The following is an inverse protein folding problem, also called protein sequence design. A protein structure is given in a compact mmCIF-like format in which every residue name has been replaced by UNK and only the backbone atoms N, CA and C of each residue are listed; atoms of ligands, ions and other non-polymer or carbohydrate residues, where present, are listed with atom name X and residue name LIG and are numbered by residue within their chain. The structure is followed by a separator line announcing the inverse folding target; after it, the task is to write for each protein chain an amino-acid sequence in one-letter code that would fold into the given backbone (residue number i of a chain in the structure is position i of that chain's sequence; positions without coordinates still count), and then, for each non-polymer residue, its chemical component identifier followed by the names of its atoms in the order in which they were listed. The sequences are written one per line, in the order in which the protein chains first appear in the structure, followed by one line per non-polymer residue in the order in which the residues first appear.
data_IF_390478186550
#
_entry.id   IF_390478186550
#
_cell.length_a   1.000
_cell.length_b   1.000
_cell.length_c   1.000
_cell.angle_alpha   90.00
_cell.angle_beta   90.00
_cell.angle_gamma   90.00
#
_symmetry.space_group_name_H-M   'P 1'
#
loop_
_entity.id
_entity.type
_entity.pdbx_description
1 polymer ?
2 non-polymer ?
3 non-polymer ?
4 non-polymer ?
5 water ?
#
# COMPACT_ATOMS: atom_id res chain seq x y z
N UNK A 18 0.11 35.56 -27.32
CA UNK A 18 0.89 34.68 -26.39
C UNK A 18 2.12 35.38 -25.87
N UNK A 19 2.90 35.94 -26.79
CA UNK A 19 4.12 36.68 -26.43
C UNK A 19 3.85 37.63 -25.31
N UNK A 20 2.78 38.41 -25.43
CA UNK A 20 2.44 39.39 -24.41
C UNK A 20 1.98 38.74 -23.10
N UNK A 21 1.19 37.68 -23.19
CA UNK A 21 0.71 36.97 -22.01
C UNK A 21 1.86 36.38 -21.14
N UNK A 22 2.90 35.88 -21.79
CA UNK A 22 4.07 35.36 -21.08
C UNK A 22 4.93 36.44 -20.37
N UNK A 23 4.95 37.67 -20.89
CA UNK A 23 5.61 38.78 -20.17
C UNK A 23 4.76 39.14 -18.96
N UNK A 24 3.45 39.01 -19.12
CA UNK A 24 2.52 39.32 -18.03
C UNK A 24 2.62 38.32 -16.86
N UNK A 25 3.28 37.18 -17.06
CA UNK A 25 3.55 36.28 -15.93
C UNK A 25 4.52 36.93 -14.92
N UNK A 26 4.16 36.92 -13.63
CA UNK A 26 5.07 37.32 -12.55
C UNK A 26 6.36 36.51 -12.54
N UNK A 27 6.24 35.20 -12.75
CA UNK A 27 7.36 34.28 -12.90
C UNK A 27 7.02 33.24 -13.95
N UNK A 28 8.02 32.88 -14.78
CA UNK A 28 7.92 31.71 -15.67
C UNK A 28 8.37 30.48 -14.87
N UNK A 29 7.41 29.77 -14.27
CA UNK A 29 7.76 28.64 -13.37
C UNK A 29 8.14 27.40 -14.19
N UNK A 30 7.22 26.97 -15.08
CA UNK A 30 7.41 25.78 -15.91
C UNK A 30 7.91 26.11 -17.31
N UNK A 31 8.39 25.08 -18.00
CA UNK A 31 8.55 25.09 -19.46
C UNK A 31 7.18 25.48 -20.06
N UNK A 32 7.17 26.39 -21.02
CA UNK A 32 5.96 26.72 -21.76
C UNK A 32 5.76 25.68 -22.86
N UNK A 33 4.53 25.18 -22.97
CA UNK A 33 4.22 23.99 -23.77
C UNK A 33 4.32 24.29 -25.28
N UNK A 34 5.14 23.53 -26.00
CA UNK A 34 5.28 23.67 -27.44
C UNK A 34 6.05 24.92 -27.89
N UNK A 35 6.73 25.59 -26.96
CA UNK A 35 7.45 26.83 -27.23
C UNK A 35 8.79 26.85 -26.56
N UNK A 36 9.76 26.07 -27.10
CA UNK A 36 11.16 26.08 -26.65
C UNK A 36 11.85 27.46 -26.51
N UNK A 37 11.30 28.53 -27.11
CA UNK A 37 11.89 29.90 -26.96
C UNK A 37 12.01 30.36 -25.51
N UNK A 38 11.32 29.69 -24.59
CA UNK A 38 11.22 30.17 -23.23
C UNK A 38 11.88 29.27 -22.24
N UNK A 39 12.59 28.25 -22.73
CA UNK A 39 13.10 27.19 -21.85
C UNK A 39 14.26 27.60 -20.89
N UNK A 40 14.96 28.68 -21.23
CA UNK A 40 15.96 29.23 -20.35
C UNK A 40 15.37 30.10 -19.24
N UNK A 41 14.26 30.77 -19.51
CA UNK A 41 13.64 31.66 -18.50
C UNK A 41 12.95 30.86 -17.37
N UNK A 42 12.54 29.63 -17.68
CA UNK A 42 11.74 28.78 -16.77
C UNK A 42 12.56 28.32 -15.58
N UNK A 43 11.97 28.35 -14.39
CA UNK A 43 12.67 27.99 -13.15
C UNK A 43 12.86 26.47 -13.00
N UNK A 44 11.97 25.67 -13.62
CA UNK A 44 11.93 24.21 -13.46
C UNK A 44 11.89 23.46 -14.81
N UNK A 45 12.81 22.50 -14.98
CA UNK A 45 13.01 21.82 -16.28
C UNK A 45 11.86 20.84 -16.67
N UNK A 46 11.15 20.32 -15.66
CA UNK A 46 9.81 19.63 -15.77
C UNK A 46 9.74 18.22 -16.37
N UNK A 47 10.75 17.77 -17.11
CA UNK A 47 10.63 16.53 -17.87
C UNK A 47 10.70 15.28 -17.02
N UNK A 48 11.66 15.21 -16.10
CA UNK A 48 11.85 14.07 -15.17
C UNK A 48 10.57 13.74 -14.37
N UNK A 49 9.88 14.77 -13.90
CA UNK A 49 8.65 14.60 -13.17
C UNK A 49 7.49 14.22 -14.09
N UNK A 50 7.52 14.62 -15.36
CA UNK A 50 6.42 14.28 -16.27
C UNK A 50 6.45 12.80 -16.62
N UNK A 51 7.65 12.30 -16.78
CA UNK A 51 7.81 10.94 -17.20
C UNK A 51 7.28 10.06 -16.08
N UNK A 52 7.40 10.48 -14.82
CA UNK A 52 6.81 9.70 -13.73
C UNK A 52 5.29 9.86 -13.65
N UNK A 53 4.82 11.07 -13.89
CA UNK A 53 3.38 11.33 -13.88
C UNK A 53 2.65 10.58 -15.00
N UNK A 54 3.19 10.57 -16.22
CA UNK A 54 2.52 9.91 -17.33
C UNK A 54 2.61 8.39 -17.22
N UNK A 55 3.75 7.89 -16.74
CA UNK A 55 3.88 6.49 -16.36
C UNK A 55 2.73 5.99 -15.44
N UNK A 56 2.33 6.82 -14.46
CA UNK A 56 1.16 6.52 -13.62
C UNK A 56 -0.17 6.83 -14.27
N UNK A 57 -0.23 7.84 -15.13
CA UNK A 57 -1.46 8.09 -15.89
C UNK A 57 -1.85 6.80 -16.62
N UNK A 58 -0.88 6.21 -17.31
CA UNK A 58 -1.10 5.03 -18.15
C UNK A 58 -1.58 3.84 -17.32
N UNK A 59 -0.95 3.64 -16.16
CA UNK A 59 -1.24 2.47 -15.32
C UNK A 59 -2.70 2.51 -14.95
N UNK A 60 -3.16 3.68 -14.49
CA UNK A 60 -4.51 3.82 -13.99
C UNK A 60 -5.50 3.92 -15.13
N UNK A 61 -5.07 4.51 -16.24
CA UNK A 61 -5.88 4.56 -17.45
C UNK A 61 -6.26 3.13 -17.86
N UNK A 62 -5.25 2.29 -17.98
CA UNK A 62 -5.38 0.87 -18.30
C UNK A 62 -6.30 0.17 -17.31
N UNK A 63 -6.01 0.29 -16.02
CA UNK A 63 -6.85 -0.33 -14.99
C UNK A 63 -8.32 0.15 -15.07
N UNK A 64 -8.56 1.38 -15.46
CA UNK A 64 -9.94 1.81 -15.53
C UNK A 64 -10.53 1.45 -16.90
N UNK A 65 -9.66 1.33 -17.91
CA UNK A 65 -10.03 0.88 -19.24
C UNK A 65 -10.36 2.00 -20.19
N UNK A 66 -10.04 3.23 -19.81
CA UNK A 66 -10.45 4.40 -20.58
C UNK A 66 -9.56 5.58 -20.26
N UNK A 67 -9.64 6.64 -21.08
CA UNK A 67 -8.97 7.89 -20.75
C UNK A 67 -9.49 8.46 -19.41
N UNK A 68 -8.70 9.33 -18.77
CA UNK A 68 -9.02 9.84 -17.44
C UNK A 68 -9.38 11.32 -17.37
N UNK A 69 -10.19 11.64 -16.36
CA UNK A 69 -10.38 12.99 -15.88
C UNK A 69 -9.35 13.28 -14.78
N UNK A 70 -8.62 14.35 -14.99
CA UNK A 70 -7.50 14.71 -14.20
C UNK A 70 -7.70 16.13 -13.72
N UNK A 71 -7.31 16.39 -12.47
CA UNK A 71 -7.40 17.70 -11.88
C UNK A 71 -5.97 18.07 -11.50
N UNK A 72 -5.53 19.19 -12.04
CA UNK A 72 -4.18 19.70 -11.85
C UNK A 72 -4.34 20.91 -10.93
N UNK A 73 -3.85 20.78 -9.69
CA UNK A 73 -4.01 21.74 -8.63
C UNK A 73 -2.76 22.65 -8.54
N UNK A 74 -2.92 23.93 -8.85
CA UNK A 74 -1.79 24.84 -8.95
C UNK A 74 -1.03 24.58 -10.23
N UNK A 75 -1.76 24.64 -11.33
CA UNK A 75 -1.26 24.24 -12.64
C UNK A 75 -0.25 25.19 -13.27
N UNK A 76 -0.06 26.38 -12.73
CA UNK A 76 0.97 27.29 -13.24
C UNK A 76 0.70 27.58 -14.72
N UNK A 77 1.70 27.30 -15.55
CA UNK A 77 1.63 27.58 -16.96
C UNK A 77 1.17 26.35 -17.75
N UNK A 78 0.55 25.42 -17.03
CA UNK A 78 -0.28 24.38 -17.63
C UNK A 78 0.44 23.20 -18.24
N UNK A 79 1.76 23.10 -18.00
CA UNK A 79 2.64 22.17 -18.72
C UNK A 79 2.21 20.74 -18.49
N UNK A 80 1.92 20.38 -17.24
CA UNK A 80 1.50 19.01 -16.93
C UNK A 80 0.09 18.74 -17.45
N UNK A 81 -0.84 19.69 -17.39
CA UNK A 81 -2.22 19.43 -17.88
C UNK A 81 -2.31 19.28 -19.42
N UNK A 82 -1.58 20.12 -20.15
CA UNK A 82 -1.55 20.03 -21.60
C UNK A 82 -0.83 18.77 -22.03
N UNK A 83 0.28 18.47 -21.37
CA UNK A 83 0.98 17.21 -21.63
C UNK A 83 0.07 15.96 -21.47
N UNK A 84 -0.86 16.01 -20.52
CA UNK A 84 -1.78 14.93 -20.26
C UNK A 84 -2.99 15.01 -21.23
N UNK A 85 -3.44 16.23 -21.51
CA UNK A 85 -4.51 16.38 -22.49
C UNK A 85 -4.00 15.81 -23.82
N UNK A 86 -2.72 16.05 -24.08
CA UNK A 86 -2.02 15.45 -25.21
C UNK A 86 -2.05 13.92 -25.32
N UNK A 87 -2.76 13.24 -24.44
CA UNK A 87 -2.88 11.77 -24.51
C UNK A 87 -4.32 11.35 -24.25
N UNK A 88 -5.29 12.23 -24.52
CA UNK A 88 -6.73 11.94 -24.38
C UNK A 88 -7.35 12.21 -23.02
N UNK A 89 -6.52 12.63 -22.06
CA UNK A 89 -7.03 12.97 -20.74
C UNK A 89 -7.91 14.19 -20.87
N UNK A 90 -9.01 14.23 -20.12
CA UNK A 90 -9.82 15.43 -19.99
C UNK A 90 -9.32 16.08 -18.73
N UNK A 91 -8.75 17.27 -18.85
CA UNK A 91 -8.12 17.87 -17.69
C UNK A 91 -8.80 19.16 -17.23
N UNK A 92 -8.72 19.41 -15.93
CA UNK A 92 -9.00 20.72 -15.38
C UNK A 92 -7.74 21.24 -14.66
N UNK A 93 -7.40 22.51 -14.89
CA UNK A 93 -6.28 23.17 -14.24
C UNK A 93 -6.74 24.32 -13.39
N UNK A 94 -6.31 24.35 -12.12
CA UNK A 94 -6.67 25.38 -11.15
C UNK A 94 -5.39 26.09 -10.76
N UNK A 95 -5.43 27.42 -10.77
CA UNK A 95 -4.35 28.25 -10.25
C UNK A 95 -5.04 29.50 -9.74
N UNK A 96 -4.53 30.12 -8.65
CA UNK A 96 -5.14 31.35 -8.15
C UNK A 96 -4.60 32.65 -8.78
N UNK A 97 -3.73 32.53 -9.78
CA UNK A 97 -3.18 33.70 -10.45
C UNK A 97 -3.75 33.83 -11.85
N UNK A 98 -4.46 34.95 -12.05
CA UNK A 98 -5.11 35.27 -13.34
C UNK A 98 -4.14 35.16 -14.53
N UNK A 99 -2.94 35.70 -14.35
CA UNK A 99 -1.93 35.70 -15.38
C UNK A 99 -1.57 34.27 -15.85
N UNK A 100 -1.52 33.34 -14.90
CA UNK A 100 -1.17 31.94 -15.13
C UNK A 100 -2.21 31.27 -16.02
N UNK A 101 -3.49 31.46 -15.69
CA UNK A 101 -4.58 30.84 -16.45
C UNK A 101 -4.76 31.44 -17.83
N UNK A 102 -4.61 32.76 -17.94
CA UNK A 102 -4.62 33.42 -19.23
C UNK A 102 -3.60 32.78 -20.15
N UNK A 103 -2.42 32.43 -19.61
CA UNK A 103 -1.43 31.73 -20.42
C UNK A 103 -1.86 30.28 -20.70
N UNK A 104 -2.49 29.65 -19.72
CA UNK A 104 -2.93 28.27 -19.88
C UNK A 104 -3.93 28.14 -21.02
N UNK A 105 -4.92 29.02 -21.05
CA UNK A 105 -5.94 28.99 -22.08
C UNK A 105 -5.38 29.31 -23.47
N UNK A 106 -4.53 30.34 -23.54
CA UNK A 106 -3.82 30.64 -24.79
C UNK A 106 -3.20 29.37 -25.35
N UNK A 107 -2.45 28.65 -24.52
CA UNK A 107 -1.80 27.42 -24.98
C UNK A 107 -2.82 26.35 -25.37
N UNK A 108 -3.92 26.32 -24.63
CA UNK A 108 -5.02 25.39 -24.86
C UNK A 108 -5.72 25.71 -26.19
N UNK A 109 -5.88 27.00 -26.48
CA UNK A 109 -6.42 27.43 -27.79
C UNK A 109 -5.53 27.03 -28.99
N UNK A 110 -4.22 27.16 -28.83
CA UNK A 110 -3.28 26.64 -29.82
C UNK A 110 -3.41 25.12 -30.02
N UNK A 111 -3.82 24.38 -28.99
CA UNK A 111 -4.01 22.92 -29.13
C UNK A 111 -5.51 22.58 -29.02
N UNK A 112 -6.27 22.86 -30.10
CA UNK A 112 -7.72 22.96 -29.95
C UNK A 112 -8.42 21.62 -29.71
N UNK A 113 -7.81 20.50 -30.07
CA UNK A 113 -8.49 19.24 -29.83
C UNK A 113 -8.17 18.58 -28.44
N UNK A 114 -7.29 19.23 -27.69
CA UNK A 114 -7.05 18.88 -26.30
C UNK A 114 -8.30 19.20 -25.48
N UNK A 115 -8.75 18.26 -24.66
CA UNK A 115 -9.89 18.48 -23.78
C UNK A 115 -9.35 19.10 -22.48
N UNK A 116 -9.22 20.44 -22.48
CA UNK A 116 -8.43 21.12 -21.48
C UNK A 116 -9.15 22.37 -21.05
N UNK A 117 -9.38 22.52 -19.75
CA UNK A 117 -10.10 23.67 -19.20
C UNK A 117 -9.40 24.22 -17.94
N UNK A 118 -9.28 25.55 -17.88
CA UNK A 118 -8.52 26.24 -16.84
C UNK A 118 -9.36 27.27 -16.06
N UNK A 119 -9.23 27.29 -14.73
CA UNK A 119 -10.04 28.19 -13.90
C UNK A 119 -9.14 28.90 -12.91
N UNK A 120 -9.47 30.16 -12.60
CA UNK A 120 -8.84 30.89 -11.50
C UNK A 120 -9.60 30.50 -10.25
N UNK A 121 -8.90 29.93 -9.28
CA UNK A 121 -9.57 29.46 -8.06
C UNK A 121 -8.52 29.17 -7.02
N UNK A 122 -8.95 28.92 -5.80
CA UNK A 122 -8.10 28.47 -4.72
C UNK A 122 -8.34 27.00 -4.48
N UNK A 123 -7.24 26.29 -4.25
CA UNK A 123 -7.24 24.85 -4.01
C UNK A 123 -8.18 24.45 -2.84
N UNK A 124 -8.19 25.26 -1.80
CA UNK A 124 -8.98 24.98 -0.60
C UNK A 124 -10.47 24.88 -0.96
N UNK A 125 -10.94 25.85 -1.74
CA UNK A 125 -12.34 25.89 -2.15
C UNK A 125 -12.62 24.82 -3.23
N UNK A 126 -11.75 24.73 -4.24
CA UNK A 126 -11.95 23.73 -5.28
C UNK A 126 -12.10 22.38 -4.59
N UNK A 127 -11.19 22.05 -3.66
CA UNK A 127 -11.25 20.73 -3.00
C UNK A 127 -12.54 20.63 -2.16
N UNK A 128 -12.88 21.67 -1.42
CA UNK A 128 -14.13 21.74 -0.63
C UNK A 128 -15.37 21.40 -1.47
N UNK A 129 -15.40 21.85 -2.72
CA UNK A 129 -16.56 21.71 -3.60
C UNK A 129 -16.52 20.45 -4.46
N UNK A 130 -15.52 19.58 -4.30
CA UNK A 130 -15.39 18.39 -5.15
C UNK A 130 -16.43 17.31 -4.84
N UNK A 131 -17.07 16.78 -5.88
CA UNK A 131 -17.98 15.63 -5.74
C UNK A 131 -17.22 14.37 -6.21
N UNK A 132 -17.59 13.24 -5.63
CA UNK A 132 -16.87 11.98 -5.80
C UNK A 132 -17.03 11.42 -7.22
N UNK A 133 -15.93 11.11 -7.88
CA UNK A 133 -15.98 10.58 -9.23
C UNK A 133 -15.75 11.58 -10.34
N UNK A 134 -15.89 12.88 -10.06
CA UNK A 134 -15.61 13.92 -11.07
C UNK A 134 -14.26 13.67 -11.72
N UNK A 135 -13.24 13.39 -10.90
CA UNK A 135 -11.90 13.18 -11.39
C UNK A 135 -11.41 11.84 -10.89
N UNK A 136 -10.70 11.10 -11.75
CA UNK A 136 -10.04 9.85 -11.35
C UNK A 136 -8.62 10.10 -10.73
N UNK A 137 -7.98 11.19 -11.15
CA UNK A 137 -6.61 11.46 -10.79
C UNK A 137 -6.52 12.93 -10.49
N UNK A 138 -5.79 13.28 -9.45
CA UNK A 138 -5.56 14.66 -9.09
C UNK A 138 -4.07 14.76 -8.88
N UNK A 139 -3.51 15.93 -9.12
CA UNK A 139 -2.07 16.09 -9.13
C UNK A 139 -1.80 17.33 -8.34
N UNK A 140 -0.89 17.25 -7.37
CA UNK A 140 -0.58 18.39 -6.53
C UNK A 140 0.93 18.53 -6.37
N UNK A 141 1.58 19.27 -7.27
CA UNK A 141 3.03 19.36 -7.24
C UNK A 141 3.50 20.70 -6.68
N UNK A 142 4.22 20.65 -5.57
CA UNK A 142 4.84 21.83 -4.99
C UNK A 142 3.81 22.94 -4.81
N UNK A 143 2.75 22.65 -4.08
CA UNK A 143 1.71 23.61 -3.79
C UNK A 143 1.15 23.51 -2.38
N UNK A 144 1.16 22.33 -1.77
CA UNK A 144 0.57 22.23 -0.45
C UNK A 144 1.35 22.86 0.69
N UNK A 145 2.66 23.01 0.54
CA UNK A 145 3.42 23.73 1.56
C UNK A 145 2.96 25.13 1.80
N UNK A 146 2.63 25.86 0.74
CA UNK A 146 2.06 27.22 0.87
C UNK A 146 0.81 27.17 1.72
N UNK A 147 0.00 26.12 1.53
CA UNK A 147 -1.24 25.98 2.22
C UNK A 147 -1.00 25.56 3.69
N UNK A 148 0.05 24.79 3.96
CA UNK A 148 0.36 24.40 5.32
C UNK A 148 0.79 25.64 6.11
N UNK A 149 1.52 26.53 5.45
CA UNK A 149 2.01 27.73 6.07
C UNK A 149 0.86 28.62 6.47
N UNK A 150 -0.11 28.74 5.57
CA UNK A 150 -1.30 29.56 5.74
C UNK A 150 -2.28 28.93 6.76
N UNK A 151 -2.72 27.70 6.53
CA UNK A 151 -3.82 27.13 7.33
C UNK A 151 -3.39 26.09 8.33
N UNK A 152 -2.15 25.60 8.30
CA UNK A 152 -1.69 24.61 9.29
C UNK A 152 -1.73 23.15 8.85
N UNK A 153 -0.99 22.30 9.56
CA UNK A 153 -0.82 20.91 9.15
C UNK A 153 -2.19 20.19 9.14
N UNK A 154 -2.94 20.33 10.22
CA UNK A 154 -4.20 19.61 10.38
C UNK A 154 -5.24 19.95 9.34
N UNK A 155 -5.30 21.21 8.92
CA UNK A 155 -6.23 21.60 7.85
C UNK A 155 -5.84 20.99 6.49
N UNK A 156 -4.54 20.90 6.21
CA UNK A 156 -4.08 20.31 4.96
C UNK A 156 -4.31 18.80 4.97
N UNK A 157 -4.16 18.13 6.12
CA UNK A 157 -4.44 16.67 6.16
C UNK A 157 -5.89 16.41 5.77
N UNK A 158 -6.81 17.18 6.31
CA UNK A 158 -8.25 17.07 5.98
C UNK A 158 -8.61 17.41 4.52
N UNK A 159 -7.92 18.37 3.93
CA UNK A 159 -8.00 18.61 2.48
C UNK A 159 -7.55 17.42 1.64
N UNK A 160 -6.41 16.82 2.02
CA UNK A 160 -5.85 15.71 1.27
C UNK A 160 -6.67 14.41 1.51
N UNK A 161 -7.23 14.23 2.72
CA UNK A 161 -8.15 13.09 2.94
C UNK A 161 -9.38 13.19 2.03
N UNK A 162 -9.99 14.36 2.04
CA UNK A 162 -11.11 14.69 1.16
C UNK A 162 -10.75 14.41 -0.32
N UNK A 163 -9.62 14.93 -0.77
CA UNK A 163 -9.15 14.78 -2.14
C UNK A 163 -8.87 13.33 -2.51
N UNK A 164 -8.37 12.54 -1.58
CA UNK A 164 -8.15 11.15 -1.82
C UNK A 164 -9.47 10.38 -1.84
N UNK A 165 -10.44 10.86 -1.08
CA UNK A 165 -11.71 10.14 -0.96
C UNK A 165 -12.52 10.29 -2.23
N UNK A 166 -12.47 11.47 -2.83
CA UNK A 166 -13.22 11.75 -4.07
C UNK A 166 -12.51 11.35 -5.39
N UNK A 167 -11.29 10.83 -5.33
CA UNK A 167 -10.54 10.37 -6.52
C UNK A 167 -10.04 8.92 -6.35
N UNK A 168 -9.52 8.34 -7.43
CA UNK A 168 -8.89 7.02 -7.34
C UNK A 168 -7.39 7.10 -6.96
N UNK A 169 -6.74 8.21 -7.28
CA UNK A 169 -5.28 8.30 -7.10
C UNK A 169 -4.92 9.76 -7.03
N UNK A 170 -3.93 10.05 -6.19
CA UNK A 170 -3.42 11.40 -6.05
C UNK A 170 -1.89 11.36 -6.16
N UNK A 171 -1.29 12.12 -7.09
CA UNK A 171 0.16 12.29 -7.09
C UNK A 171 0.50 13.62 -6.42
N UNK A 172 1.40 13.58 -5.44
CA UNK A 172 1.86 14.76 -4.75
C UNK A 172 3.38 14.86 -4.80
N UNK A 173 3.91 16.03 -5.15
CA UNK A 173 5.32 16.34 -4.90
C UNK A 173 5.36 17.37 -3.80
N UNK A 174 6.01 17.04 -2.69
CA UNK A 174 5.90 17.77 -1.43
C UNK A 174 7.21 18.48 -1.00
N UNK A 175 7.17 19.81 -0.89
CA UNK A 175 8.29 20.60 -0.30
C UNK A 175 8.57 20.12 1.11
N UNK A 176 9.85 20.19 1.52
CA UNK A 176 10.24 19.75 2.85
C UNK A 176 10.77 20.91 3.75
N UNK A 177 10.64 20.68 5.05
CA UNK A 177 11.00 21.63 6.10
C UNK A 177 12.43 22.10 5.94
N UNK A 178 13.31 21.24 5.50
CA UNK A 178 14.75 21.57 5.53
C UNK A 178 15.11 22.54 4.43
N UNK A 179 14.17 22.90 3.56
CA UNK A 179 14.46 23.86 2.49
C UNK A 179 14.62 25.30 3.06
N UNK A 180 15.52 26.07 2.45
CA UNK A 180 15.96 27.32 3.07
C UNK A 180 15.01 28.50 2.82
N UNK A 181 13.70 28.27 2.92
CA UNK A 181 12.70 29.33 2.67
C UNK A 181 11.94 29.59 3.96
N UNK A 182 11.25 30.74 4.07
CA UNK A 182 10.62 31.12 5.38
C UNK A 182 9.44 30.22 5.75
N UNK A 183 8.82 29.60 4.76
CA UNK A 183 7.67 28.74 4.99
C UNK A 183 8.10 27.36 5.42
N UNK A 184 9.40 27.05 5.34
CA UNK A 184 9.92 25.77 5.81
C UNK A 184 9.60 25.44 7.26
N UNK A 185 9.73 26.43 8.12
CA UNK A 185 9.53 26.18 9.53
C UNK A 185 8.10 25.68 9.87
N UNK A 186 7.11 26.06 9.06
CA UNK A 186 5.74 25.63 9.28
C UNK A 186 5.47 24.18 8.90
N UNK A 187 6.41 23.54 8.19
CA UNK A 187 6.14 22.22 7.61
C UNK A 187 6.37 21.12 8.66
N UNK A 188 5.71 19.97 8.50
CA UNK A 188 5.97 18.92 9.45
C UNK A 188 7.38 18.33 9.30
N UNK A 189 7.81 17.60 10.31
CA UNK A 189 9.13 17.00 10.37
C UNK A 189 9.33 16.13 9.17
N UNK A 190 8.32 15.33 8.81
CA UNK A 190 8.38 14.42 7.68
C UNK A 190 7.19 14.68 6.74
N UNK A 191 7.44 14.81 5.44
CA UNK A 191 6.31 15.07 4.57
C UNK A 191 5.23 13.99 4.61
N UNK A 192 5.57 12.80 5.04
CA UNK A 192 4.57 11.73 5.19
C UNK A 192 3.53 12.09 6.26
N UNK A 193 3.77 13.13 7.05
CA UNK A 193 2.80 13.50 8.05
C UNK A 193 1.55 14.02 7.36
N UNK A 194 1.61 14.44 6.10
CA UNK A 194 0.45 15.07 5.45
C UNK A 194 -0.52 13.99 4.87
N UNK A 195 -0.02 12.78 4.73
CA UNK A 195 -0.71 11.76 4.00
C UNK A 195 -0.84 10.40 4.64
N UNK A 196 -0.27 10.21 5.83
CA UNK A 196 -0.26 8.92 6.52
C UNK A 196 -1.65 8.47 7.02
N UNK A 197 -2.56 9.44 7.09
CA UNK A 197 -3.97 9.16 7.38
C UNK A 197 -4.72 8.57 6.16
N UNK A 198 -4.15 8.65 4.97
CA UNK A 198 -4.76 8.04 3.80
C UNK A 198 -4.39 6.57 3.85
N UNK A 199 -5.15 5.70 3.21
CA UNK A 199 -5.02 4.25 3.36
C UNK A 199 -3.76 3.78 2.70
N UNK A 200 -3.54 4.22 1.46
CA UNK A 200 -2.39 3.74 0.67
C UNK A 200 -1.53 4.91 0.22
N UNK A 201 -0.24 4.79 0.52
CA UNK A 201 0.78 5.66 -0.06
C UNK A 201 2.09 4.92 -0.41
N UNK A 202 2.70 5.34 -1.52
CA UNK A 202 4.02 4.85 -1.93
C UNK A 202 4.89 5.97 -2.59
N UNK A 203 6.13 6.11 -2.12
CA UNK A 203 7.12 7.01 -2.72
C UNK A 203 7.41 6.52 -4.11
N UNK A 204 7.25 7.37 -5.12
CA UNK A 204 7.56 6.97 -6.51
C UNK A 204 8.77 7.71 -7.11
N UNK A 205 9.34 8.68 -6.37
CA UNK A 205 10.47 9.47 -6.85
C UNK A 205 11.00 10.52 -5.89
N UNK A 206 12.08 11.20 -6.31
CA UNK A 206 12.72 12.27 -5.57
C UNK A 206 13.48 13.24 -6.47
N UNK A 207 13.28 14.56 -6.34
CA UNK A 207 13.97 15.55 -7.21
C UNK A 207 14.56 16.78 -6.51
N UNK A 208 15.32 17.62 -7.24
CA UNK A 208 15.69 18.96 -6.67
C UNK A 208 15.41 20.09 -7.62
N UNK A 216 13.16 16.81 -2.48
CA UNK A 216 11.65 16.72 -2.63
C UNK A 216 11.02 15.37 -3.07
N UNK A 217 10.30 14.71 -2.17
CA UNK A 217 9.71 13.43 -2.51
C UNK A 217 8.44 13.53 -3.31
N UNK A 218 8.15 12.53 -4.11
CA UNK A 218 6.87 12.48 -4.80
C UNK A 218 6.16 11.18 -4.43
N UNK A 219 4.92 11.33 -3.96
CA UNK A 219 4.10 10.22 -3.45
C UNK A 219 2.90 9.99 -4.32
N UNK A 220 2.55 8.72 -4.45
CA UNK A 220 1.34 8.24 -5.11
C UNK A 220 0.49 7.76 -3.96
N UNK A 221 -0.73 8.30 -3.84
CA UNK A 221 -1.60 8.08 -2.70
C UNK A 221 -2.99 7.71 -3.19
N UNK A 222 -3.72 6.94 -2.38
CA UNK A 222 -5.08 6.54 -2.69
C UNK A 222 -5.79 6.08 -1.44
N UNK A 223 -7.11 6.36 -1.36
CA UNK A 223 -7.98 5.74 -0.35
C UNK A 223 -8.82 4.61 -0.91
N UNK A 224 -8.63 4.28 -2.20
CA UNK A 224 -9.45 3.25 -2.86
C UNK A 224 -8.77 2.10 -3.51
N UNK A 225 -7.51 2.25 -3.91
CA UNK A 225 -6.83 1.25 -4.70
C UNK A 225 -5.41 1.02 -4.21
N UNK A 226 -4.96 -0.22 -4.37
CA UNK A 226 -3.55 -0.56 -4.26
C UNK A 226 -2.90 -0.15 -5.58
N UNK A 227 -1.94 0.77 -5.55
CA UNK A 227 -1.21 1.23 -6.75
C UNK A 227 0.28 0.83 -6.74
N UNK A 228 0.52 -0.42 -7.14
CA UNK A 228 1.83 -1.01 -7.46
C UNK A 228 1.87 -0.99 -8.99
N UNK A 229 3.03 -0.97 -9.60
CA UNK A 229 3.06 -0.74 -11.06
C UNK A 229 2.37 -1.81 -11.90
N UNK A 230 2.56 -3.06 -11.51
CA UNK A 230 1.93 -4.22 -12.16
C UNK A 230 0.64 -4.69 -11.47
N UNK A 231 0.21 -4.01 -10.41
CA UNK A 231 -0.99 -4.39 -9.69
C UNK A 231 -1.74 -3.14 -9.25
N UNK A 232 -2.80 -2.85 -9.98
CA UNK A 232 -3.56 -1.66 -9.80
C UNK A 232 -5.04 -2.05 -9.64
N UNK A 233 -5.50 -2.18 -8.41
CA UNK A 233 -6.82 -2.75 -8.18
C UNK A 233 -7.48 -2.09 -6.99
N UNK A 234 -8.81 -2.04 -6.96
CA UNK A 234 -9.49 -1.49 -5.79
C UNK A 234 -9.32 -2.43 -4.64
N UNK A 235 -9.52 -1.91 -3.43
CA UNK A 235 -9.69 -2.75 -2.28
C UNK A 235 -10.95 -2.33 -1.58
N UNK A 236 -11.53 -3.30 -0.88
CA UNK A 236 -12.76 -3.14 -0.12
C UNK A 236 -12.48 -2.74 1.32
N UNK A 237 -11.33 -3.14 1.84
CA UNK A 237 -11.06 -2.97 3.24
C UNK A 237 -9.58 -2.92 3.42
N UNK A 238 -9.09 -2.10 4.36
CA UNK A 238 -7.69 -2.22 4.78
C UNK A 238 -7.54 -2.13 6.29
N UNK A 239 -6.42 -2.64 6.80
CA UNK A 239 -6.13 -2.52 8.23
C UNK A 239 -4.68 -2.29 8.50
N UNK A 240 -4.46 -1.63 9.63
CA UNK A 240 -3.15 -1.29 10.06
C UNK A 240 -2.62 -2.27 11.10
N UNK A 241 -3.37 -3.34 11.37
CA UNK A 241 -2.90 -4.44 12.21
C UNK A 241 -3.33 -5.78 11.62
N UNK A 242 -2.60 -6.85 11.96
CA UNK A 242 -2.85 -8.10 11.25
C UNK A 242 -4.18 -8.79 11.62
N UNK A 243 -4.67 -8.57 12.83
CA UNK A 243 -5.86 -9.30 13.32
C UNK A 243 -6.43 -8.59 14.55
N UNK A 244 -7.73 -8.78 14.80
CA UNK A 244 -8.36 -8.28 16.04
C UNK A 244 -7.50 -8.75 17.19
N UNK A 245 -7.12 -7.81 18.05
CA UNK A 245 -6.33 -8.12 19.21
C UNK A 245 -4.82 -8.22 19.04
N UNK A 246 -4.28 -7.79 17.90
CA UNK A 246 -2.81 -7.74 17.71
C UNK A 246 -2.10 -6.61 18.49
N UNK A 247 -2.83 -5.64 18.97
CA UNK A 247 -2.19 -4.45 19.54
C UNK A 247 -1.35 -3.61 18.54
N UNK A 248 -0.18 -3.14 19.00
CA UNK A 248 0.76 -2.28 18.23
C UNK A 248 2.14 -2.94 18.01
N UNK A 249 2.19 -4.26 17.92
CA UNK A 249 3.49 -4.99 17.78
C UNK A 249 4.42 -4.50 16.68
N UNK A 250 3.85 -4.05 15.56
CA UNK A 250 4.64 -3.60 14.42
C UNK A 250 4.68 -2.10 14.34
N UNK A 251 4.30 -1.45 15.43
CA UNK A 251 4.31 0.00 15.51
C UNK A 251 3.66 0.65 14.30
N UNK A 252 2.63 0.01 13.77
CA UNK A 252 1.86 0.51 12.61
C UNK A 252 2.62 0.58 11.27
N UNK A 253 3.70 -0.16 11.17
CA UNK A 253 4.58 -0.14 10.00
C UNK A 253 4.14 -1.11 8.94
N UNK A 254 3.16 -1.95 9.21
CA UNK A 254 2.60 -2.79 8.15
C UNK A 254 1.13 -2.47 7.85
N UNK A 255 0.79 -2.39 6.57
CA UNK A 255 -0.54 -2.19 6.11
C UNK A 255 -1.01 -3.40 5.30
N UNK A 256 -2.24 -3.78 5.52
CA UNK A 256 -2.86 -4.90 4.85
C UNK A 256 -4.12 -4.45 4.08
N UNK A 257 -4.17 -4.72 2.77
CA UNK A 257 -5.28 -4.31 1.91
C UNK A 257 -5.91 -5.57 1.32
N UNK A 258 -7.25 -5.63 1.40
CA UNK A 258 -8.08 -6.78 1.01
C UNK A 258 -8.92 -6.41 -0.19
N UNK A 259 -8.62 -7.07 -1.31
CA UNK A 259 -9.50 -7.02 -2.45
C UNK A 259 -10.44 -8.20 -2.51
N UNK A 260 -10.96 -8.41 -3.70
CA UNK A 260 -11.92 -9.48 -3.95
C UNK A 260 -11.23 -10.80 -3.94
N UNK A 261 -10.03 -10.84 -4.53
CA UNK A 261 -9.33 -12.10 -4.79
C UNK A 261 -7.88 -11.99 -4.39
N UNK A 262 -7.52 -10.98 -3.58
CA UNK A 262 -6.13 -10.84 -3.18
C UNK A 262 -6.00 -10.18 -1.83
N UNK A 263 -4.81 -10.35 -1.29
CA UNK A 263 -4.37 -9.64 -0.12
C UNK A 263 -3.00 -9.02 -0.41
N UNK A 264 -2.84 -7.74 -0.05
CA UNK A 264 -1.57 -7.06 -0.23
C UNK A 264 -0.97 -6.69 1.12
N UNK A 265 0.24 -7.15 1.36
CA UNK A 265 1.03 -6.81 2.53
C UNK A 265 1.98 -5.69 2.10
N UNK A 266 1.87 -4.54 2.75
CA UNK A 266 2.72 -3.39 2.45
C UNK A 266 3.42 -3.01 3.75
N UNK A 267 4.74 -3.19 3.78
CA UNK A 267 5.59 -2.96 4.95
C UNK A 267 6.48 -1.74 4.75
N UNK A 268 6.46 -0.79 5.67
CA UNK A 268 7.38 0.33 5.63
C UNK A 268 8.65 -0.02 6.38
N UNK A 269 9.80 0.29 5.77
CA UNK A 269 11.13 -0.01 6.33
C UNK A 269 11.59 1.11 7.25
N UNK A 270 10.81 2.16 7.19
CA UNK A 270 11.19 3.40 7.80
C UNK A 270 9.88 4.17 7.98
N UNK A 271 9.70 4.78 9.14
CA UNK A 271 8.46 5.48 9.47
C UNK A 271 8.73 6.92 9.94
N UNK A 272 7.73 7.80 9.83
CA UNK A 272 7.82 9.14 10.46
C UNK A 272 7.99 9.06 11.98
N UNK A 273 8.32 10.19 12.58
CA UNK A 273 8.52 10.31 14.01
C UNK A 273 9.61 9.42 14.55
N UNK A 274 10.49 8.91 13.68
CA UNK A 274 11.53 7.94 14.05
C UNK A 274 11.10 6.71 14.83
N UNK A 275 9.89 6.18 14.67
CA UNK A 275 9.37 5.25 15.69
C UNK A 275 9.91 3.83 15.53
N UNK A 276 10.35 3.53 14.32
CA UNK A 276 10.84 2.20 14.01
C UNK A 276 12.35 2.14 14.25
N UNK A 277 12.77 1.32 15.20
CA UNK A 277 14.19 1.00 15.40
C UNK A 277 14.82 0.21 14.22
N UNK A 278 16.15 0.18 14.18
CA UNK A 278 16.91 -0.53 13.12
C UNK A 278 16.58 -2.00 13.06
N UNK A 279 16.37 -2.59 14.21
CA UNK A 279 16.05 -4.01 14.33
C UNK A 279 14.59 -4.21 13.86
N UNK A 280 13.68 -3.30 14.22
CA UNK A 280 12.27 -3.46 13.78
C UNK A 280 12.25 -3.35 12.27
N UNK A 281 12.99 -2.38 11.75
CA UNK A 281 13.19 -2.26 10.30
C UNK A 281 13.75 -3.52 9.61
N UNK A 282 14.79 -4.14 10.16
CA UNK A 282 15.24 -5.43 9.61
C UNK A 282 14.14 -6.47 9.67
N UNK A 283 13.43 -6.51 10.78
CA UNK A 283 12.39 -7.52 10.93
C UNK A 283 11.42 -7.39 9.74
N UNK A 284 10.98 -6.16 9.42
CA UNK A 284 10.07 -5.98 8.30
C UNK A 284 10.66 -6.47 6.98
N UNK A 285 11.97 -6.31 6.84
CA UNK A 285 12.69 -6.74 5.63
C UNK A 285 12.82 -8.27 5.54
N UNK A 286 13.42 -8.92 6.55
CA UNK A 286 13.58 -10.38 6.58
C UNK A 286 12.24 -11.04 6.37
N UNK A 287 11.29 -10.71 7.21
CA UNK A 287 10.02 -11.39 7.15
C UNK A 287 9.41 -11.29 5.76
N UNK A 288 9.41 -10.13 5.12
CA UNK A 288 8.87 -10.03 3.74
C UNK A 288 9.68 -10.75 2.66
N UNK A 289 11.02 -10.65 2.70
CA UNK A 289 11.85 -11.32 1.68
C UNK A 289 11.62 -12.81 1.77
N UNK A 290 11.58 -13.28 3.01
CA UNK A 290 11.48 -14.68 3.32
C UNK A 290 10.19 -15.25 2.78
N UNK A 291 9.08 -14.52 2.98
CA UNK A 291 7.77 -14.93 2.49
C UNK A 291 7.74 -15.02 1.00
N UNK A 292 8.17 -13.97 0.32
CA UNK A 292 8.36 -14.01 -1.13
C UNK A 292 9.25 -15.21 -1.63
N UNK A 293 10.42 -15.43 -1.03
CA UNK A 293 11.29 -16.58 -1.39
C UNK A 293 10.46 -17.86 -1.33
N UNK A 294 9.71 -18.03 -0.24
CA UNK A 294 8.91 -19.21 -0.06
C UNK A 294 7.76 -19.31 -1.06
N UNK A 295 6.89 -18.32 -1.11
CA UNK A 295 5.68 -18.45 -1.94
C UNK A 295 5.99 -18.51 -3.43
N UNK A 296 7.09 -17.89 -3.83
CA UNK A 296 7.55 -17.93 -5.20
C UNK A 296 7.94 -19.33 -5.70
N UNK A 297 8.57 -20.09 -4.82
CA UNK A 297 9.00 -21.47 -5.11
C UNK A 297 8.63 -22.41 -3.98
N UNK A 298 7.35 -22.79 -3.89
CA UNK A 298 6.99 -23.64 -2.76
C UNK A 298 7.24 -25.13 -3.02
N UNK A 299 7.50 -25.87 -1.95
CA UNK A 299 7.80 -27.29 -2.08
C UNK A 299 6.67 -28.04 -2.77
N UNK A 300 7.02 -28.99 -3.63
CA UNK A 300 6.04 -29.76 -4.38
C UNK A 300 5.04 -30.35 -3.42
N UNK A 301 3.78 -30.33 -3.82
CA UNK A 301 2.73 -30.99 -3.06
C UNK A 301 2.39 -30.20 -1.80
N UNK A 302 2.28 -28.89 -1.98
CA UNK A 302 1.90 -28.01 -0.87
C UNK A 302 1.08 -26.86 -1.45
N UNK A 303 -0.18 -26.77 -1.04
CA UNK A 303 -1.02 -25.77 -1.61
C UNK A 303 -0.68 -24.52 -0.84
N UNK A 304 0.08 -23.63 -1.48
CA UNK A 304 0.40 -22.30 -0.94
C UNK A 304 -0.28 -21.29 -1.83
N UNK A 305 -0.73 -20.15 -1.28
CA UNK A 305 -1.36 -19.10 -2.08
C UNK A 305 -0.39 -18.54 -3.08
N UNK A 306 -0.86 -18.27 -4.31
CA UNK A 306 0.00 -17.74 -5.40
C UNK A 306 0.46 -16.26 -5.20
N UNK A 307 1.65 -15.94 -5.72
CA UNK A 307 2.21 -14.59 -5.73
C UNK A 307 1.67 -13.86 -6.96
N UNK A 308 0.89 -12.80 -6.74
CA UNK A 308 0.31 -12.02 -7.86
C UNK A 308 1.22 -10.86 -8.23
N UNK A 309 1.88 -10.26 -7.23
CA UNK A 309 2.96 -9.27 -7.43
C UNK A 309 3.75 -9.03 -6.15
N UNK A 310 5.02 -8.65 -6.32
CA UNK A 310 5.87 -8.20 -5.25
C UNK A 310 6.90 -7.22 -5.76
N UNK A 311 7.34 -6.31 -4.90
CA UNK A 311 8.48 -5.44 -5.18
C UNK A 311 8.83 -4.71 -3.90
N UNK A 312 9.87 -3.86 -3.97
CA UNK A 312 10.26 -2.91 -2.92
C UNK A 312 10.93 -1.68 -3.46
N UNK A 313 11.01 -0.63 -2.64
CA UNK A 313 11.76 0.60 -2.92
C UNK A 313 12.63 0.90 -1.71
N UNK A 314 13.16 2.10 -1.60
CA UNK A 314 14.05 2.34 -0.48
C UNK A 314 13.26 2.42 0.83
N UNK A 315 11.98 2.72 0.73
CA UNK A 315 11.14 3.06 1.89
C UNK A 315 10.34 1.88 2.42
N UNK A 316 10.23 0.81 1.64
CA UNK A 316 9.13 -0.13 1.81
C UNK A 316 9.19 -1.30 0.87
N UNK A 317 8.40 -2.30 1.19
CA UNK A 317 8.26 -3.46 0.32
C UNK A 317 6.84 -3.96 0.33
N UNK A 318 6.50 -4.72 -0.70
CA UNK A 318 5.15 -5.23 -0.85
C UNK A 318 5.09 -6.61 -1.43
N UNK A 319 4.05 -7.34 -1.04
CA UNK A 319 3.72 -8.65 -1.56
C UNK A 319 2.19 -8.70 -1.79
N UNK A 320 1.78 -9.10 -2.99
CA UNK A 320 0.32 -9.33 -3.27
C UNK A 320 0.13 -10.79 -3.53
N UNK A 321 -0.78 -11.41 -2.79
CA UNK A 321 -0.99 -12.88 -2.95
C UNK A 321 -2.47 -13.21 -3.04
N UNK A 322 -2.77 -14.48 -3.40
CA UNK A 322 -4.17 -14.89 -3.55
C UNK A 322 -4.83 -14.96 -2.15
N UNK A 323 -6.07 -14.51 -2.07
CA UNK A 323 -6.82 -14.47 -0.83
C UNK A 323 -7.46 -15.86 -0.59
N UNK A 324 -7.09 -16.48 0.53
CA UNK A 324 -7.64 -17.76 0.91
C UNK A 324 -9.01 -17.50 1.51
N UNK A 325 -9.94 -18.44 1.34
CA UNK A 325 -11.27 -18.10 1.81
C UNK A 325 -11.46 -18.59 3.25
N UNK A 326 -12.43 -18.01 3.96
CA UNK A 326 -12.67 -18.36 5.34
C UNK A 326 -12.23 -17.28 6.30
N UNK A 327 -12.13 -17.65 7.58
CA UNK A 327 -11.83 -16.71 8.65
C UNK A 327 -10.69 -17.26 9.48
N UNK A 328 -9.99 -16.34 10.13
CA UNK A 328 -8.97 -16.68 11.06
C UNK A 328 -9.55 -17.51 12.20
N UNK A 329 -8.86 -18.59 12.49
CA UNK A 329 -9.23 -19.39 13.59
C UNK A 329 -9.38 -18.52 14.86
N UNK A 330 -8.51 -17.50 15.03
CA UNK A 330 -8.56 -16.69 16.25
C UNK A 330 -9.88 -15.99 16.41
N UNK A 331 -10.47 -15.49 15.33
CA UNK A 331 -11.74 -14.78 15.37
C UNK A 331 -12.92 -15.75 15.58
N UNK A 332 -12.80 -16.97 15.05
CA UNK A 332 -13.84 -17.97 15.22
C UNK A 332 -13.88 -18.33 16.68
N UNK A 333 -12.71 -18.49 17.30
CA UNK A 333 -12.66 -18.76 18.72
C UNK A 333 -13.19 -17.57 19.54
N UNK A 334 -12.81 -16.37 19.17
CA UNK A 334 -13.36 -15.16 19.83
C UNK A 334 -14.92 -15.09 19.79
N UNK A 335 -15.53 -15.48 18.67
CA UNK A 335 -16.99 -15.35 18.53
C UNK A 335 -17.74 -16.58 19.07
N UNK A 336 -17.01 -17.46 19.75
CA UNK A 336 -17.55 -18.67 20.31
C UNK A 336 -18.11 -19.66 19.29
N UNK A 337 -17.76 -19.51 18.02
CA UNK A 337 -18.26 -20.40 16.96
C UNK A 337 -18.00 -21.89 17.19
N UNK A 338 -18.93 -22.67 16.65
CA UNK A 338 -18.94 -24.11 16.73
C UNK A 338 -18.03 -24.57 15.60
N UNK A 339 -16.94 -25.27 15.94
CA UNK A 339 -15.90 -25.59 14.98
C UNK A 339 -15.68 -27.06 15.08
N UNK A 340 -15.19 -27.69 14.02
CA UNK A 340 -14.80 -29.11 14.07
C UNK A 340 -13.30 -29.24 14.45
N UNK A 341 -12.99 -29.51 15.71
CA UNK A 341 -11.60 -29.53 16.14
C UNK A 341 -10.80 -30.68 15.52
N UNK A 342 -11.49 -31.78 15.22
CA UNK A 342 -10.88 -32.91 14.58
C UNK A 342 -10.45 -32.51 13.21
N UNK A 343 -11.34 -31.92 12.42
CA UNK A 343 -10.96 -31.58 11.04
C UNK A 343 -9.86 -30.49 10.97
N UNK A 344 -9.89 -29.51 11.89
CA UNK A 344 -8.92 -28.42 11.89
C UNK A 344 -7.54 -28.95 12.21
N UNK A 345 -7.49 -29.81 13.20
CA UNK A 345 -6.25 -30.34 13.69
C UNK A 345 -5.62 -31.31 12.70
N UNK A 346 -6.40 -32.24 12.17
CA UNK A 346 -5.88 -33.18 11.18
C UNK A 346 -5.34 -32.47 9.91
N UNK A 347 -6.06 -31.50 9.42
CA UNK A 347 -5.63 -30.85 8.20
C UNK A 347 -4.37 -30.06 8.47
N UNK A 348 -4.27 -29.50 9.65
CA UNK A 348 -3.15 -28.69 9.98
C UNK A 348 -1.95 -29.60 10.21
N UNK A 349 -2.17 -30.75 10.83
CA UNK A 349 -1.08 -31.71 11.05
C UNK A 349 -0.64 -32.32 9.72
N UNK A 350 -1.56 -32.55 8.80
CA UNK A 350 -1.15 -33.05 7.47
C UNK A 350 -0.21 -32.10 6.74
N UNK A 351 -0.47 -30.80 6.81
CA UNK A 351 0.42 -29.93 6.10
C UNK A 351 1.72 -29.70 6.86
N UNK A 352 1.71 -29.72 8.19
CA UNK A 352 2.97 -29.56 8.93
C UNK A 352 3.88 -30.78 8.74
N UNK A 353 3.32 -31.99 8.70
CA UNK A 353 4.11 -33.19 8.37
C UNK A 353 4.73 -33.02 6.96
N UNK A 354 3.88 -32.61 6.00
CA UNK A 354 4.27 -32.40 4.60
C UNK A 354 5.43 -31.42 4.48
N UNK A 355 5.31 -30.25 5.13
CA UNK A 355 6.42 -29.28 5.15
C UNK A 355 7.71 -29.90 5.72
N UNK A 356 7.54 -30.59 6.85
CA UNK A 356 8.64 -31.22 7.56
C UNK A 356 9.40 -32.22 6.69
N UNK A 357 8.70 -33.06 5.95
CA UNK A 357 9.37 -34.01 5.03
C UNK A 357 10.27 -33.26 4.02
N UNK A 358 9.77 -32.15 3.49
CA UNK A 358 10.51 -31.34 2.54
C UNK A 358 11.48 -30.36 3.23
N UNK A 359 11.72 -30.49 4.53
CA UNK A 359 12.70 -29.62 5.19
C UNK A 359 12.25 -28.21 5.58
N UNK A 360 10.94 -28.02 5.78
CA UNK A 360 10.41 -26.68 6.20
C UNK A 360 9.63 -26.72 7.52
N UNK A 361 9.76 -25.63 8.28
CA UNK A 361 8.97 -25.46 9.48
C UNK A 361 8.31 -24.07 9.55
N UNK A 362 7.21 -23.95 10.30
CA UNK A 362 6.51 -22.67 10.53
C UNK A 362 6.69 -22.34 11.96
N UNK A 363 7.34 -21.24 12.28
CA UNK A 363 7.60 -20.92 13.67
C UNK A 363 6.60 -20.03 14.38
N UNK A 364 5.39 -19.92 13.83
CA UNK A 364 4.41 -19.08 14.46
C UNK A 364 3.00 -19.67 14.19
N UNK A 365 2.80 -20.94 14.54
CA UNK A 365 1.52 -21.57 14.34
C UNK A 365 0.61 -21.21 15.52
N UNK A 366 -0.27 -20.22 15.30
CA UNK A 366 -1.23 -19.83 16.29
C UNK A 366 -2.66 -19.55 15.69
N UNK A 367 -3.68 -19.50 16.50
CA UNK A 367 -4.99 -19.22 15.88
C UNK A 367 -5.05 -18.10 14.84
N UNK A 368 -4.29 -17.04 15.05
CA UNK A 368 -4.36 -15.89 14.17
C UNK A 368 -3.57 -16.02 12.90
N UNK A 369 -2.83 -17.12 12.73
CA UNK A 369 -2.21 -17.47 11.45
C UNK A 369 -2.77 -18.74 10.83
N UNK A 370 -3.99 -19.11 11.20
CA UNK A 370 -4.63 -20.23 10.58
C UNK A 370 -5.94 -19.81 9.99
N UNK A 371 -6.12 -20.04 8.70
CA UNK A 371 -7.38 -19.75 8.02
C UNK A 371 -8.20 -21.03 7.88
N UNK A 372 -9.50 -20.90 8.25
CA UNK A 372 -10.50 -22.00 8.28
C UNK A 372 -11.65 -21.69 7.32
N UNK A 373 -11.93 -22.58 6.38
CA UNK A 373 -12.99 -22.31 5.41
C UNK A 373 -14.30 -22.92 5.89
N UNK A 374 -15.28 -22.98 5.02
CA UNK A 374 -16.64 -23.36 5.41
C UNK A 374 -16.79 -24.85 5.70
N UNK A 375 -15.88 -25.67 5.15
CA UNK A 375 -15.88 -27.12 5.33
C UNK A 375 -14.97 -27.52 6.51
N UNK A 376 -14.54 -26.51 7.26
CA UNK A 376 -13.70 -26.67 8.43
C UNK A 376 -12.33 -27.23 8.05
N UNK A 377 -11.85 -26.88 6.87
CA UNK A 377 -10.49 -27.28 6.51
C UNK A 377 -9.56 -26.12 6.86
N UNK A 378 -8.43 -26.43 7.49
CA UNK A 378 -7.48 -25.42 7.98
C UNK A 378 -6.19 -25.36 7.16
N UNK A 379 -5.78 -24.11 6.89
CA UNK A 379 -4.56 -23.77 6.15
C UNK A 379 -3.75 -22.74 6.91
N UNK A 380 -2.42 -22.82 6.80
CA UNK A 380 -1.56 -21.79 7.33
C UNK A 380 -1.49 -20.60 6.40
N UNK A 381 -1.25 -19.44 6.98
CA UNK A 381 -0.91 -18.22 6.24
C UNK A 381 0.35 -17.70 6.95
N UNK A 382 0.75 -16.45 6.68
CA UNK A 382 1.93 -15.85 7.35
C UNK A 382 3.20 -16.72 7.10
N UNK A 383 3.52 -16.92 5.83
CA UNK A 383 4.69 -17.78 5.44
C UNK A 383 6.05 -17.13 5.53
N UNK A 384 6.11 -15.88 5.93
CA UNK A 384 7.34 -15.32 6.39
C UNK A 384 7.74 -15.93 7.74
N UNK A 385 6.86 -16.74 8.35
CA UNK A 385 7.24 -17.50 9.56
C UNK A 385 7.97 -18.81 9.25
N UNK A 386 8.16 -19.10 7.97
CA UNK A 386 8.81 -20.34 7.56
C UNK A 386 10.33 -20.32 7.87
N UNK A 387 10.80 -21.37 8.54
CA UNK A 387 12.22 -21.56 8.71
C UNK A 387 12.58 -22.93 8.10
N UNK A 388 13.85 -23.08 7.72
CA UNK A 388 14.38 -24.35 7.19
C UNK A 388 15.62 -24.78 7.98
N UNK A 389 15.57 -24.61 9.31
CA UNK A 389 16.66 -25.00 10.23
C UNK A 389 18.05 -24.62 9.74
N UNK A 396 12.70 -28.33 15.75
CA UNK A 396 11.69 -29.35 15.42
C UNK A 396 10.87 -29.79 16.65
N UNK A 397 11.59 -30.36 17.63
CA UNK A 397 11.00 -30.66 18.93
C UNK A 397 10.53 -29.38 19.62
N UNK A 398 11.28 -28.28 19.47
CA UNK A 398 10.87 -27.02 20.11
C UNK A 398 9.61 -26.47 19.50
N UNK A 399 9.46 -26.59 18.18
CA UNK A 399 8.20 -26.23 17.53
C UNK A 399 7.08 -27.21 17.81
N UNK A 400 7.39 -28.51 17.94
CA UNK A 400 6.33 -29.47 18.34
C UNK A 400 5.83 -29.12 19.73
N UNK A 401 6.76 -28.86 20.63
CA UNK A 401 6.42 -28.45 21.97
C UNK A 401 5.47 -27.29 21.93
N UNK A 402 5.78 -26.33 21.09
CA UNK A 402 4.97 -25.13 21.02
C UNK A 402 3.59 -25.42 20.41
N UNK A 403 3.47 -26.47 19.58
CA UNK A 403 2.19 -26.87 19.00
C UNK A 403 1.20 -27.36 20.05
N UNK A 404 1.75 -27.83 21.17
CA UNK A 404 0.91 -28.22 22.31
C UNK A 404 0.20 -27.00 22.89
N UNK A 405 0.87 -25.84 22.94
CA UNK A 405 0.17 -24.61 23.30
C UNK A 405 -0.98 -24.35 22.30
N UNK A 406 -0.72 -24.51 21.00
CA UNK A 406 -1.80 -24.36 19.99
C UNK A 406 -2.95 -25.32 20.25
N UNK A 407 -2.65 -26.57 20.59
CA UNK A 407 -3.68 -27.61 20.83
C UNK A 407 -4.46 -27.17 22.05
N UNK A 408 -3.75 -26.62 23.02
CA UNK A 408 -4.39 -26.16 24.20
C UNK A 408 -5.31 -24.93 23.91
N UNK A 409 -4.83 -23.98 23.10
CA UNK A 409 -5.66 -22.85 22.65
C UNK A 409 -6.89 -23.36 21.89
N UNK A 410 -6.72 -24.40 21.10
CA UNK A 410 -7.82 -24.95 20.33
C UNK A 410 -8.98 -25.47 21.21
N UNK A 411 -8.74 -25.82 22.47
CA UNK A 411 -9.73 -26.61 23.28
C UNK A 411 -10.34 -25.98 24.57
N UNK A 431 -8.16 -31.70 28.52
CA UNK A 431 -8.45 -32.12 27.13
C UNK A 431 -9.36 -33.36 26.97
N UNK A 432 -10.47 -33.24 26.22
CA UNK A 432 -11.34 -34.41 26.02
C UNK A 432 -10.63 -35.53 25.31
N UNK A 433 -11.28 -36.68 25.19
CA UNK A 433 -10.74 -37.83 24.46
C UNK A 433 -11.44 -37.92 23.12
N UNK A 434 -10.80 -38.54 22.10
CA UNK A 434 -9.53 -39.25 22.09
C UNK A 434 -8.24 -38.38 22.01
N UNK A 435 -8.35 -37.06 22.18
CA UNK A 435 -7.17 -36.19 22.05
C UNK A 435 -6.26 -36.18 23.26
N UNK A 436 -6.73 -36.68 24.40
CA UNK A 436 -5.90 -36.84 25.58
C UNK A 436 -4.98 -38.05 25.40
N UNK A 437 -5.53 -39.14 24.88
CA UNK A 437 -4.75 -40.31 24.53
C UNK A 437 -3.72 -39.99 23.49
N UNK A 438 -4.13 -39.31 22.43
CA UNK A 438 -3.19 -38.91 21.40
C UNK A 438 -2.01 -38.19 22.02
N UNK A 439 -2.29 -37.15 22.77
CA UNK A 439 -1.21 -36.37 23.37
C UNK A 439 -0.30 -37.19 24.34
N UNK A 440 -0.90 -38.05 25.18
CA UNK A 440 -0.10 -38.93 26.06
C UNK A 440 0.76 -39.96 25.31
N UNK A 441 0.23 -40.48 24.20
CA UNK A 441 0.98 -41.33 23.28
C UNK A 441 2.25 -40.61 22.77
N UNK A 442 2.08 -39.37 22.35
CA UNK A 442 3.20 -38.53 21.93
C UNK A 442 4.15 -38.33 23.13
N UNK A 443 3.61 -38.10 24.31
CA UNK A 443 4.48 -37.82 25.45
C UNK A 443 5.22 -39.01 25.99
N UNK A 444 4.81 -40.21 25.61
CA UNK A 444 5.59 -41.40 25.98
C UNK A 444 6.89 -41.48 25.23
N UNK A 445 6.93 -40.95 24.01
CA UNK A 445 8.20 -40.85 23.27
C UNK A 445 9.14 -39.83 23.91
N UNK A 446 10.45 -40.03 23.81
CA UNK A 446 11.40 -39.02 24.30
C UNK A 446 11.35 -37.74 23.50
N UNK A 447 11.66 -36.62 24.13
CA UNK A 447 11.43 -35.32 23.47
C UNK A 447 12.23 -35.19 22.17
N UNK A 448 13.46 -35.68 22.16
CA UNK A 448 14.32 -35.61 20.97
C UNK A 448 13.64 -36.23 19.74
N UNK A 449 12.73 -37.17 19.96
CA UNK A 449 12.04 -37.83 18.88
C UNK A 449 10.80 -37.11 18.36
N UNK A 450 10.41 -35.99 18.98
CA UNK A 450 9.16 -35.31 18.64
C UNK A 450 9.31 -34.55 17.38
N UNK A 451 8.46 -34.83 16.40
CA UNK A 451 8.36 -34.07 15.18
C UNK A 451 6.94 -34.19 14.60
N UNK A 452 6.67 -33.44 13.54
CA UNK A 452 5.32 -33.48 12.98
C UNK A 452 4.97 -34.78 12.27
N UNK A 453 5.94 -35.51 11.69
CA UNK A 453 5.57 -36.84 11.11
C UNK A 453 4.98 -37.73 12.21
N UNK A 454 5.63 -37.70 13.36
CA UNK A 454 5.22 -38.51 14.48
C UNK A 454 3.94 -38.01 15.08
N UNK A 455 3.74 -36.70 15.13
CA UNK A 455 2.44 -36.18 15.65
C UNK A 455 1.33 -36.65 14.76
N UNK A 456 1.57 -36.64 13.45
CA UNK A 456 0.53 -37.00 12.49
C UNK A 456 0.27 -38.50 12.51
N UNK A 457 1.33 -39.29 12.58
CA UNK A 457 1.21 -40.77 12.62
C UNK A 457 0.32 -41.15 13.80
N UNK A 458 0.72 -40.65 14.98
CA UNK A 458 0.06 -40.97 16.22
C UNK A 458 -1.37 -40.47 16.23
N UNK A 459 -1.60 -39.28 15.68
CA UNK A 459 -2.96 -38.75 15.52
C UNK A 459 -3.90 -39.62 14.63
N UNK A 460 -3.34 -40.33 13.66
CA UNK A 460 -4.17 -41.15 12.77
C UNK A 460 -4.64 -42.46 13.44
N UNK A 461 -3.91 -42.94 14.45
CA UNK A 461 -4.42 -43.98 15.35
C UNK A 461 -5.40 -43.39 16.36
N UNK A 462 -6.49 -44.13 16.62
CA UNK A 462 -7.63 -43.62 17.43
C UNK A 462 -7.21 -42.85 18.68
X LIG B 1 1.96 -11.14 12.24
X LIG B 1 2.12 -10.06 13.26
X LIG B 1 0.73 -12.03 12.43
X LIG B 1 3.29 -11.85 12.09
X LIG B 1 2.20 -10.46 9.37
X LIG B 1 3.10 -11.67 9.26
X LIG B 1 2.65 -9.12 8.89
X LIG B 1 1.65 -10.28 10.89
X LIG B 1 0.06 -12.00 8.16
X LIG B 1 -0.35 -12.56 9.49
X LIG B 1 0.62 -12.89 7.11
X LIG B 1 0.96 -10.69 8.34
X LIG B 1 -1.21 -11.35 7.43
X LIG B 1 -1.98 -10.35 8.05
X LIG B 1 -3.46 -10.65 7.96
X LIG B 1 -3.95 -10.65 6.59
X LIG B 1 -3.78 -12.04 8.52
X LIG B 1 -3.96 -12.07 9.91
X LIG B 1 -5.02 -12.37 7.76
X LIG B 1 -6.12 -11.69 8.31
X LIG B 1 -4.80 -11.79 6.39
X LIG B 1 -4.17 -12.65 5.36
X LIG B 1 -2.86 -12.68 5.05
X LIG B 1 -2.61 -13.49 3.98
X LIG B 1 -3.82 -13.95 3.58
X LIG B 1 -4.31 -14.84 2.53
X LIG B 1 -3.44 -15.40 1.70
X LIG B 1 -5.62 -15.09 2.46
X LIG B 1 -6.52 -14.52 3.30
X LIG B 1 -6.15 -13.71 4.28
X LIG B 1 -4.83 -13.42 4.49
X LIG C 1 2.26 22.50 -10.03
X LIG C 1 3.27 23.30 -10.75
X LIG C 1 4.57 22.58 -10.84
X LIG C 1 4.99 21.97 -9.83
X LIG C 1 5.21 22.64 -11.91
X LIG C 1 3.58 24.69 -10.15
X LIG C 1 4.02 24.76 -8.68
X LIG C 1 4.10 26.36 -8.14
X LIG C 1 5.45 26.43 -7.14
X LIG C 1 2.79 26.84 -7.22
X LIG C 1 1.58 27.25 -8.05
X LIG C 1 0.44 27.13 -7.22
X LIG C 1 1.61 28.70 -8.51
X LIG C 1 1.34 28.72 -9.90
X LIG C 1 0.56 29.41 -7.68
X LIG C 1 -0.17 30.38 -8.42
X LIG C 1 -0.36 28.29 -7.28
X LIG C 1 -0.93 28.34 -5.92
X LIG C 1 -0.31 28.49 -4.74
X LIG C 1 -1.22 28.44 -3.71
X LIG C 1 -2.42 28.27 -4.26
X LIG C 1 -3.79 28.12 -3.79
X LIG C 1 -4.07 28.18 -2.47
X LIG C 1 -4.76 27.96 -4.69
X LIG C 1 -4.52 27.89 -6.00
X LIG C 1 -3.31 28.01 -6.51
X LIG C 1 -2.24 28.21 -5.70
X LIG D 1 -0.06 -13.49 11.07
X LIG E 1 4.19 -12.88 10.67
#
# INVERSE_FOLDING_TARGET
MHHHHHHENLYFQGTKDLNTLVSELPEIYQTIFGHPEWDGDAARDCNQRLDLITEQYDNLSRALGRPLNVLDLGCAQGFFSLSLASKGATIVGIDFQQENINVCRALAEENPDFAAEFRVGRIEEVIAALEEGEFDLAIGLSVFHHIVHLHGIDEVKRLLSRLADVTQAVILELAVKEEPFYWGVSQPDDPRELIEQCAFYRLIGEFDTHLSPVPRPMYLVSNHRVLINDFNQPFQHWQNQPYAGAGLAHKRSRRYFFGEDYVCKFFYYDMPHGILTAEESQRNKHELHNEIKFLTQPPAGFDAPAVLAHGENAQSGWLVMEKLPGRLLSDMLAAGEEIDREKILGSLLRSLAALEKKGFWHDDVRPWNVMVDARQHARLIDFGSIVTTPQDCSWPTNLVQSFFVFVNELFAENKSWNGFWRSAPVHPFNLPQPWSNWLYAVWQEPVERWNFALLLALFEKKAKLPSAEQQ
ATP PG O1G O2G O3G PB O1B O2B O3B PA O1A O2A O3A O5' C5' C4' O4' C3' O3' C2' O2' C1' N9 C8 N7 C5 C6 N6 N1 C2 N3 C4
SAM N CA C O OXT CB CG SD CE C5' C4' O4' C3' O3' C2' O2' C1' N9 C8 N7 C5 C6 N6 N1 C2 N3 C4
MG MG
MG MG
#
